data_IF_406666693399
#
_entry.id   IF_406666693399
#
_cell.length_a   1.000
_cell.length_b   1.000
_cell.length_c   1.000
_cell.angle_alpha   90.00
_cell.angle_beta   90.00
_cell.angle_gamma   90.00
#
_symmetry.space_group_name_H-M   'P 1'
#
loop_
_entity.id
_entity.type
_entity.pdbx_description
1 polymer ?
#
# COMPACT_ATOMS: atom_id res chain seq x y z
N UNK A 1 22.40 -45.11 -52.28
CA UNK A 1 21.37 -43.49 -52.34
C UNK A 1 20.99 -43.70 -50.78
N UNK A 2 21.46 -44.52 -49.63
CA UNK A 2 20.25 -44.05 -48.99
C UNK A 2 21.48 -43.41 -47.94
N UNK A 3 23.24 -42.77 -48.15
CA UNK A 3 24.02 -41.82 -47.25
C UNK A 3 23.48 -40.57 -47.27
N UNK A 4 23.18 -39.85 -48.64
CA UNK A 4 22.76 -38.41 -48.81
C UNK A 4 21.30 -37.81 -47.76
N UNK A 5 20.09 -38.86 -48.45
CA UNK A 5 19.14 -39.35 -47.74
C UNK A 5 19.48 -39.04 -45.83
N UNK A 6 20.59 -39.47 -45.23
CA UNK A 6 20.54 -39.47 -43.89
C UNK A 6 21.46 -38.05 -43.65
N UNK A 7 22.20 -37.47 -44.16
CA UNK A 7 22.83 -36.16 -44.17
C UNK A 7 21.70 -34.97 -44.02
N UNK A 8 20.34 -35.05 -44.89
CA UNK A 8 20.00 -33.83 -44.69
C UNK A 8 18.96 -33.97 -44.05
N UNK A 9 18.56 -35.06 -43.09
CA UNK A 9 17.43 -35.24 -41.77
C UNK A 9 18.23 -34.56 -40.85
N UNK A 10 19.38 -34.64 -40.98
CA UNK A 10 20.36 -34.52 -39.81
C UNK A 10 20.18 -32.56 -39.76
N UNK A 11 20.74 -32.13 -40.98
CA UNK A 11 20.96 -30.92 -40.92
C UNK A 11 19.71 -30.20 -40.58
N UNK A 12 18.09 -30.52 -40.90
CA UNK A 12 17.05 -30.02 -40.33
C UNK A 12 16.54 -30.04 -38.84
N UNK A 13 17.18 -31.06 -38.50
CA UNK A 13 16.58 -31.45 -37.40
C UNK A 13 17.87 -30.41 -36.17
N UNK A 14 19.08 -30.04 -36.85
CA UNK A 14 20.40 -29.56 -35.68
C UNK A 14 19.55 -28.11 -36.01
N UNK A 15 19.03 -27.23 -37.21
CA UNK A 15 18.61 -25.98 -37.20
C UNK A 15 18.19 -25.19 -36.58
N UNK A 16 16.73 -26.53 -36.39
CA UNK A 16 15.54 -26.03 -35.26
C UNK A 16 15.83 -25.87 -33.89
N UNK A 17 16.92 -26.94 -33.61
CA UNK A 17 17.36 -26.98 -32.05
C UNK A 17 18.33 -25.67 -32.09
N UNK A 18 19.12 -24.95 -32.34
CA UNK A 18 19.76 -23.95 -32.87
C UNK A 18 18.76 -22.60 -32.34
N UNK A 19 17.61 -22.51 -33.35
CA UNK A 19 16.42 -21.59 -33.49
C UNK A 19 16.30 -21.57 -32.28
N UNK A 20 15.57 -22.61 -31.50
CA UNK A 20 15.16 -22.74 -30.58
C UNK A 20 16.03 -21.97 -29.13
N UNK A 21 17.43 -22.85 -29.09
CA UNK A 21 18.16 -22.16 -27.98
C UNK A 21 18.62 -20.31 -28.32
N UNK A 22 18.67 -20.14 -29.30
CA UNK A 22 18.69 -18.58 -29.60
C UNK A 22 17.40 -17.95 -29.14
N UNK A 23 16.48 -18.85 -29.53
CA UNK A 23 15.15 -18.13 -28.46
C UNK A 23 14.97 -17.93 -27.75
N UNK A 24 15.22 -19.16 -27.12
CA UNK A 24 15.33 -19.20 -25.60
C UNK A 24 16.28 -17.93 -24.87
N UNK A 25 17.83 -18.10 -25.42
CA UNK A 25 18.37 -16.62 -24.91
C UNK A 25 18.28 -15.73 -25.15
N UNK A 26 17.34 -15.07 -26.22
CA UNK A 26 16.71 -14.27 -26.46
C UNK A 26 16.10 -13.56 -25.57
N UNK A 27 14.49 -14.67 -24.88
CA UNK A 27 13.49 -14.44 -24.25
C UNK A 27 14.36 -14.61 -22.62
N UNK A 28 15.12 -15.07 -22.49
CA UNK A 28 15.99 -15.45 -21.16
C UNK A 28 16.65 -13.42 -20.73
N UNK A 29 17.33 -12.99 -21.70
CA UNK A 29 17.86 -12.05 -21.90
C UNK A 29 16.53 -10.76 -21.72
N UNK A 30 15.97 -11.06 -21.95
CA UNK A 30 14.39 -9.68 -22.10
C UNK A 30 13.91 -9.97 -20.84
N UNK A 31 13.83 -11.08 -20.36
CA UNK A 31 13.16 -11.16 -18.88
C UNK A 31 13.87 -10.52 -17.81
N UNK A 32 15.49 -10.99 -17.84
CA UNK A 32 16.61 -10.76 -17.37
C UNK A 32 16.19 -9.30 -16.27
N UNK A 33 16.03 -8.66 -16.85
CA UNK A 33 15.85 -7.32 -16.24
C UNK A 33 14.75 -7.49 -15.41
N UNK A 34 13.30 -8.32 -15.59
CA UNK A 34 12.28 -8.08 -15.10
C UNK A 34 12.71 -8.59 -13.86
N UNK A 35 13.39 -10.14 -13.36
CA UNK A 35 13.47 -10.74 -12.73
C UNK A 35 14.45 -10.15 -11.60
N UNK A 36 15.43 -9.34 -11.80
CA UNK A 36 16.37 -8.44 -11.27
C UNK A 36 15.53 -7.25 -10.25
N UNK A 37 14.59 -6.61 -10.75
CA UNK A 37 13.48 -5.77 -10.82
C UNK A 37 13.01 -6.31 -9.36
N UNK A 38 11.82 -7.83 -9.47
CA UNK A 38 11.27 -8.52 -8.93
C UNK A 38 12.04 -8.82 -7.73
N UNK A 39 13.37 -9.39 -7.58
CA UNK A 39 13.91 -9.60 -6.51
C UNK A 39 14.86 -8.68 -5.31
N UNK A 40 14.82 -6.90 -6.44
CA UNK A 40 15.62 -6.19 -5.49
C UNK A 40 14.05 -5.63 -4.67
N UNK A 41 13.09 -5.76 -5.49
CA UNK A 41 11.49 -5.20 -4.78
C UNK A 41 11.58 -5.85 -3.67
N UNK A 42 12.05 -7.38 -3.15
CA UNK A 42 10.97 -8.62 -2.30
C UNK A 42 11.57 -7.68 -0.87
N UNK A 43 12.36 -7.08 -0.53
CA UNK A 43 12.24 -6.86 0.80
C UNK A 43 11.65 -5.95 1.16
N UNK A 44 11.11 -4.97 0.14
CA UNK A 44 10.39 -3.84 0.18
C UNK A 44 8.93 -4.53 0.39
N UNK A 45 8.44 -5.55 -0.39
CA UNK A 45 7.72 -6.32 -0.50
C UNK A 45 7.41 -6.59 1.12
N UNK A 46 8.00 -7.22 2.00
CA UNK A 46 8.32 -8.00 2.66
C UNK A 46 8.05 -6.76 3.90
N UNK A 47 8.60 -5.69 3.98
CA UNK A 47 8.34 -4.50 4.71
C UNK A 47 6.88 -3.96 4.61
N UNK A 48 6.63 -3.67 3.24
CA UNK A 48 4.75 -3.56 3.48
C UNK A 48 3.87 -4.44 4.00
N UNK A 49 4.40 -5.85 3.52
CA UNK A 49 3.70 -6.62 4.58
C UNK A 49 3.72 -6.77 5.86
N UNK A 50 4.71 -6.60 6.68
CA UNK A 50 5.37 -6.17 7.77
C UNK A 50 4.20 -5.08 7.94
N UNK A 51 4.20 -3.85 7.99
CA UNK A 51 3.56 -2.92 8.37
C UNK A 51 2.29 -2.77 8.36
N UNK A 52 1.33 -3.25 7.01
CA UNK A 52 0.34 -3.84 7.11
C UNK A 52 -0.53 -5.16 7.90
N UNK A 53 0.64 -5.88 8.34
CA UNK A 53 -0.07 -6.49 9.58
C UNK A 53 -0.04 -6.13 10.79
N UNK A 54 0.81 -4.65 11.18
CA UNK A 54 0.90 -3.91 12.27
C UNK A 54 2.29 -4.41 13.23
N UNK A 55 3.48 -4.64 12.09
CA UNK A 55 4.52 -4.39 12.86
C UNK A 55 5.38 -3.45 12.58
N UNK A 56 5.55 -2.82 13.50
CA UNK A 56 6.60 -1.70 13.65
C UNK A 56 8.39 -2.02 13.04
N UNK A 57 8.47 -1.16 12.16
CA UNK A 57 9.82 -1.48 11.56
C UNK A 57 10.93 -0.48 12.40
N UNK A 58 11.95 -0.72 12.27
CA UNK A 58 13.24 -0.21 12.61
C UNK A 58 13.19 1.23 11.52
N UNK A 59 13.98 2.17 11.77
CA UNK A 59 13.91 3.11 10.95
C UNK A 59 15.44 2.34 10.01
N UNK A 60 15.93 1.43 10.15
CA UNK A 60 17.01 1.05 9.48
C UNK A 60 16.41 0.25 8.71
N UNK A 61 15.29 -0.62 9.09
CA UNK A 61 14.55 -1.40 7.64
C UNK A 61 13.82 -0.33 6.69
N UNK A 62 13.40 0.39 7.71
CA UNK A 62 12.58 1.46 6.28
C UNK A 62 13.98 1.86 5.08
N UNK A 63 14.46 2.36 5.81
CA UNK A 63 15.59 3.23 4.93
C UNK A 63 16.50 1.83 4.08
N UNK A 64 16.31 0.67 4.31
CA UNK A 64 16.77 -0.12 3.65
C UNK A 64 15.87 -0.42 2.61
N UNK A 65 14.49 -0.97 3.17
CA UNK A 65 13.76 -1.29 2.01
C UNK A 65 13.69 0.05 1.06
N UNK A 66 13.57 1.16 1.36
CA UNK A 66 13.41 2.41 0.52
C UNK A 66 14.96 2.72 -0.22
N UNK A 67 16.22 2.59 -0.29
CA UNK A 67 17.01 2.53 -0.80
C UNK A 67 16.76 1.10 -2.03
N UNK A 68 16.49 -0.06 -1.65
CA UNK A 68 16.37 -1.09 -2.50
C UNK A 68 15.60 -0.76 -3.52
N UNK A 69 14.20 0.03 -3.13
CA UNK A 69 13.26 0.26 -4.42
C UNK A 69 13.79 1.58 -5.13
N UNK A 70 14.52 2.29 -4.55
CA UNK A 70 15.29 3.17 -5.35
C UNK A 70 16.15 2.39 -6.07
N UNK A 71 17.01 1.61 -6.09
CA UNK A 71 17.90 0.84 -7.02
C UNK A 71 16.78 -0.09 -7.96
N UNK A 72 15.84 -0.65 -7.85
CA UNK A 72 15.07 -1.32 -8.50
C UNK A 72 14.15 -0.27 -9.74
N UNK A 73 13.97 1.20 -8.99
CA UNK A 73 13.82 1.83 -10.36
C UNK A 73 14.35 2.31 -11.04
N UNK A 74 16.18 2.14 -11.13
CA UNK A 74 16.94 2.52 -12.19
C UNK A 74 16.99 1.53 -13.29
N UNK A 75 16.56 0.91 -13.23
CA UNK A 75 16.15 -0.42 -14.10
C UNK A 75 14.64 -0.08 -15.13
N UNK A 76 14.41 0.87 -14.86
CA UNK A 76 13.59 1.39 -15.49
C UNK A 76 12.34 0.68 -16.06
N UNK A 77 11.60 -0.79 -15.21
CA UNK A 77 11.00 -1.52 -15.37
C UNK A 77 10.14 -1.57 -14.27
N UNK A 78 8.75 -1.66 -14.24
CA UNK A 78 7.67 -1.34 -13.16
C UNK A 78 7.54 -0.12 -13.00
N UNK A 79 8.16 0.77 -13.44
CA UNK A 79 8.03 2.51 -11.94
C UNK A 79 6.84 2.37 -11.54
N UNK A 80 5.70 2.38 -11.86
CA UNK A 80 4.51 2.98 -11.40
C UNK A 80 4.43 2.04 -10.05
N UNK A 81 4.30 0.90 -9.83
CA UNK A 81 4.43 -0.43 -9.10
C UNK A 81 5.28 0.22 -7.67
N UNK A 82 6.73 0.05 -8.36
CA UNK A 82 8.06 0.47 -7.19
C UNK A 82 7.54 2.26 -6.80
N UNK A 83 7.14 2.87 -7.70
CA UNK A 83 6.90 4.07 -7.37
C UNK A 83 5.88 4.56 -6.17
N UNK A 84 4.71 3.58 -6.51
CA UNK A 84 3.46 3.27 -5.71
C UNK A 84 4.22 2.32 -4.05
N UNK A 85 4.82 1.46 -3.99
CA UNK A 85 5.91 0.92 -2.79
C UNK A 85 6.50 2.21 -2.07
N UNK A 86 7.59 2.97 -3.02
CA UNK A 86 8.17 3.51 -2.65
C UNK A 86 7.61 4.74 -1.80
N UNK A 87 6.57 4.94 -2.00
CA UNK A 87 5.33 6.32 -1.86
C UNK A 87 5.01 5.88 -0.21
N UNK A 88 4.59 5.05 -0.27
CA UNK A 88 4.33 4.36 0.44
C UNK A 88 5.33 4.12 1.65
N UNK A 89 6.24 3.91 1.63
CA UNK A 89 7.82 3.36 2.53
C UNK A 89 7.96 4.75 3.57
N UNK A 90 8.63 5.76 2.57
CA UNK A 90 8.75 7.42 2.41
C UNK A 90 7.96 7.61 3.38
N UNK A 91 6.29 7.79 3.02
CA UNK A 91 5.34 8.38 3.75
C UNK A 91 5.23 7.50 5.05
N UNK A 92 5.48 6.67 5.16
CA UNK A 92 5.37 5.68 6.30
C UNK A 92 6.27 6.91 7.57
N UNK A 93 7.75 6.41 7.03
CA UNK A 93 8.28 7.03 7.79
C UNK A 93 8.53 8.16 7.94
N UNK A 94 8.06 9.09 7.14
CA UNK A 94 8.02 11.01 7.43
C UNK A 94 6.75 10.99 8.19
N UNK A 95 5.85 9.95 8.82
CA UNK A 95 4.76 9.97 9.30
C UNK A 95 5.02 9.84 11.09
N UNK A 96 6.46 9.32 11.37
CA UNK A 96 7.12 9.06 12.60
C UNK A 96 7.83 10.26 13.17
N UNK A 97 8.46 11.65 12.18
CA UNK A 97 8.49 12.44 12.40
C UNK A 97 8.16 13.43 12.84
N UNK A 98 8.89 14.80 13.42
CA UNK A 98 8.17 16.35 13.47
C UNK A 98 8.44 16.64 11.47
N UNK A 99 7.14 17.57 11.11
CA UNK A 99 7.37 17.75 9.67
C UNK A 99 8.14 18.87 9.65
N UNK A 100 9.06 19.05 9.67
CA UNK A 100 10.48 19.86 8.95
C UNK A 100 10.20 20.44 7.76
N UNK A 101 11.04 21.57 7.78
CA UNK A 101 11.61 21.60 6.09
C UNK A 101 11.58 20.74 5.05
N UNK A 102 12.99 19.91 5.91
CA UNK A 102 13.14 18.77 4.93
C UNK A 102 12.49 17.93 4.63
N UNK A 103 11.50 17.18 5.37
CA UNK A 103 10.44 16.49 5.53
C UNK A 103 9.59 16.58 4.61
N UNK A 104 9.04 17.99 4.60
CA UNK A 104 8.34 18.57 3.71
C UNK A 104 8.60 18.31 2.22
N UNK A 105 10.01 18.74 2.00
CA UNK A 105 10.61 18.84 0.62
C UNK A 105 10.26 17.64 -0.04
N UNK A 106 11.09 16.53 1.31
CA UNK A 106 10.74 15.02 0.86
C UNK A 106 9.15 14.52 0.52
N UNK A 107 8.00 15.05 1.29
CA UNK A 107 6.97 14.68 0.85
C UNK A 107 6.40 15.37 -0.24
N UNK A 108 6.61 16.43 -0.95
CA UNK A 108 7.24 17.03 -2.14
C UNK A 108 7.56 16.32 -3.41
N UNK A 109 8.34 15.96 -3.05
CA UNK A 109 9.10 14.70 -4.07
C UNK A 109 8.06 13.34 -4.12
N UNK A 110 7.92 12.68 -3.10
CA UNK A 110 6.49 11.70 -3.09
C UNK A 110 5.46 12.25 -3.63
N UNK A 111 4.56 13.05 -3.33
CA UNK A 111 3.69 13.71 -3.95
C UNK A 111 3.85 13.93 -5.97
N UNK A 112 4.62 14.25 -6.09
CA UNK A 112 5.16 14.17 -7.85
C UNK A 112 4.90 12.61 -7.90
N UNK A 113 5.61 11.85 -7.57
CA UNK A 113 6.35 10.53 -7.81
C UNK A 113 4.53 9.96 -8.24
N UNK A 114 3.57 10.24 -7.33
CA UNK A 114 2.77 9.64 -7.25
C UNK A 114 1.76 9.73 -8.30
N UNK A 115 2.01 11.33 -8.19
CA UNK A 115 1.19 11.59 -9.72
C UNK A 115 1.75 11.26 -10.75
N UNK A 116 3.40 11.15 -11.08
CA UNK A 116 3.27 10.28 -12.30
C UNK A 116 2.83 9.03 -12.18
N UNK A 117 2.84 8.30 -11.16
CA UNK A 117 2.20 7.24 -11.58
C UNK A 117 0.93 6.61 -11.60
N UNK A 118 -0.13 7.52 -10.79
CA UNK A 118 -1.21 7.93 -11.41
C UNK A 118 -1.52 7.74 -12.65
N UNK A 119 -0.23 9.25 -13.67
CA UNK A 119 -0.54 9.16 -14.83
C UNK A 119 -0.65 8.02 -15.53
N UNK A 120 0.03 6.88 -15.36
CA UNK A 120 0.06 5.63 -15.80
C UNK A 120 -0.72 4.61 -15.18
N UNK A 121 -1.43 4.65 -14.54
CA UNK A 121 -2.50 3.22 -13.63
C UNK A 121 -3.72 4.33 -12.83
N UNK A 122 -4.54 5.28 -13.64
CA UNK A 122 -5.26 6.06 -12.91
C UNK A 122 -6.64 5.28 -12.58
N UNK A 123 -7.07 4.18 -12.66
CA UNK A 123 -7.45 3.45 -11.85
C UNK A 123 -7.49 2.56 -10.73
N UNK A 124 -6.17 2.98 -10.38
CA UNK A 124 -5.37 2.66 -8.86
C UNK A 124 -5.85 3.18 -7.66
N UNK A 125 -6.53 2.34 -6.85
CA UNK A 125 -7.12 2.56 -5.59
C UNK A 125 -6.34 3.20 -4.50
N UNK A 126 -4.93 2.36 -4.90
CA UNK A 126 -4.10 2.56 -3.72
C UNK A 126 -2.90 3.48 -3.85
N UNK A 127 -2.69 4.05 -5.41
CA UNK A 127 -2.06 5.04 -5.81
C UNK A 127 -3.04 6.66 -5.34
N UNK A 128 -4.05 6.68 -5.67
CA UNK A 128 -5.18 7.47 -4.74
C UNK A 128 -5.48 8.02 -3.54
N UNK A 129 -4.98 6.86 -2.80
CA UNK A 129 -4.95 6.99 -1.64
C UNK A 129 -3.58 7.54 -1.26
N UNK A 130 -2.61 7.36 -1.52
CA UNK A 130 -1.02 7.68 -1.46
C UNK A 130 -1.08 9.04 -1.60
N UNK A 131 -1.66 9.34 -2.65
CA UNK A 131 -1.89 10.91 -3.06
C UNK A 131 -2.94 11.30 -2.06
N UNK A 132 -3.66 11.47 -1.59
CA UNK A 132 -4.66 11.56 -0.35
C UNK A 132 -3.72 12.08 1.25
N UNK A 133 -3.05 10.95 1.16
CA UNK A 133 -2.39 10.89 2.34
C UNK A 133 -1.19 12.21 2.13
N UNK A 134 -0.70 11.64 1.16
CA UNK A 134 0.33 13.19 1.06
C UNK A 134 0.51 14.37 0.84
N UNK A 135 -0.94 14.48 -0.08
CA UNK A 135 -1.44 16.20 -0.23
C UNK A 135 -2.14 16.35 1.26
N UNK A 136 -2.80 15.30 2.06
CA UNK A 136 -3.56 15.76 3.46
C UNK A 136 -2.14 16.19 4.26
N UNK A 137 -1.36 15.74 4.33
CA UNK A 137 0.43 15.80 5.28
C UNK A 137 0.52 17.19 5.01
N UNK A 138 0.75 17.83 3.81
CA UNK A 138 0.75 18.78 3.29
C UNK A 138 0.11 20.13 3.29
N UNK A 139 -1.10 20.05 3.17
CA UNK A 139 -1.68 21.02 2.93
C UNK A 139 -3.01 20.88 3.51
N UNK A 140 -3.41 19.93 4.50
CA UNK A 140 -4.26 19.59 5.05
C UNK A 140 -5.23 19.32 3.92
N UNK A 141 -6.63 19.36 4.49
CA UNK A 141 -7.87 18.80 3.46
C UNK A 141 -8.28 20.06 2.63
N UNK A 142 -7.57 20.06 1.36
CA UNK A 142 -7.23 20.89 0.52
C UNK A 142 -8.79 20.16 -0.98
N UNK A 143 -8.85 21.09 -2.15
CA UNK A 143 -9.84 20.27 -3.16
C UNK A 143 -9.13 19.07 -4.00
N UNK A 144 -7.67 19.09 -3.70
CA UNK A 144 -7.30 17.95 -4.15
C UNK A 144 -7.34 16.80 -3.50
N UNK A 145 -6.96 17.11 -1.80
CA UNK A 145 -6.98 15.70 -1.20
C UNK A 145 -8.53 14.98 -1.30
N UNK A 146 -9.19 15.75 -1.54
CA UNK A 146 -11.29 15.58 -1.54
C UNK A 146 -10.80 14.78 -3.04
N UNK A 147 -11.10 15.21 -3.97
CA UNK A 147 -10.29 14.54 -5.05
C UNK A 147 -10.00 13.39 -5.48
N UNK A 148 -9.15 13.52 -4.94
CA UNK A 148 -8.01 11.76 -5.10
C UNK A 148 -8.44 10.75 -3.77
N UNK A 149 -9.40 11.32 -2.86
CA UNK A 149 -10.15 10.44 -1.32
C UNK A 149 -11.17 9.64 -2.35
N UNK A 150 -11.93 11.06 -3.00
CA UNK A 150 -13.15 10.41 -3.80
C UNK A 150 -13.16 9.28 -4.82
N UNK A 151 -11.84 9.74 -5.88
CA UNK A 151 -11.26 8.63 -6.59
C UNK A 151 -10.69 7.38 -5.95
N UNK A 152 -10.17 7.40 -4.73
CA UNK A 152 -9.86 6.01 -3.90
C UNK A 152 -11.03 5.23 -3.94
N UNK A 153 -11.99 5.85 -3.47
CA UNK A 153 -13.28 5.25 -2.64
C UNK A 153 -14.14 4.62 -4.35
N UNK A 154 -13.70 5.49 -5.37
CA UNK A 154 -14.50 4.73 -6.85
C UNK A 154 -13.39 3.59 -7.46
N UNK A 155 -12.00 3.87 -7.02
CA UNK A 155 -11.77 2.82 -7.88
C UNK A 155 -11.34 1.57 -6.77
N UNK A 156 -11.62 1.45 -5.78
CA UNK A 156 -11.41 0.32 -4.89
C UNK A 156 -12.36 0.53 -3.81
N UNK A 157 -13.52 0.50 -3.32
CA UNK A 157 -14.83 0.51 -2.64
C UNK A 157 -14.50 -0.57 -1.65
N UNK A 158 -13.97 -1.73 -2.31
CA UNK A 158 -14.26 -3.18 -1.30
C UNK A 158 -12.36 -3.40 -0.94
N UNK A 159 -11.34 -2.25 -1.15
CA UNK A 159 -9.95 -3.00 -0.69
C UNK A 159 -10.22 -2.60 0.98
N UNK A 160 -10.30 -3.80 1.08
CA UNK A 160 -9.96 -3.69 2.94
C UNK A 160 -8.50 -3.11 3.82
N UNK A 161 -7.14 -2.56 2.65
CA UNK A 161 -5.95 -2.55 3.46
C UNK A 161 -5.98 -1.33 2.99
N UNK A 162 -6.99 -0.41 2.10
CA UNK A 162 -6.98 0.73 2.14
C UNK A 162 -8.48 1.15 3.02
N UNK A 163 -9.09 0.52 3.77
CA UNK A 163 -9.96 0.76 4.68
C UNK A 163 -9.60 1.97 5.98
N UNK A 164 -8.83 1.18 6.54
CA UNK A 164 -8.01 1.77 7.76
C UNK A 164 -7.71 3.19 8.00
N UNK A 165 -6.86 3.61 6.74
CA UNK A 165 -6.27 5.03 6.27
C UNK A 165 -7.68 5.94 6.33
N UNK A 166 -8.47 5.33 5.26
CA UNK A 166 -9.97 6.16 3.95
C UNK A 166 -10.55 6.75 5.77
N UNK A 167 -10.34 5.56 6.35
CA UNK A 167 -11.99 6.03 7.49
C UNK A 167 -11.04 6.79 8.69
N UNK A 168 -10.10 6.67 9.16
CA UNK A 168 -8.93 7.42 9.96
C UNK A 168 -9.15 8.25 9.47
N UNK A 169 -8.70 9.18 8.35
CA UNK A 169 -8.94 9.96 7.76
C UNK A 169 -10.31 10.56 7.88
N UNK A 170 -11.24 10.27 7.19
CA UNK A 170 -12.60 10.39 7.14
C UNK A 170 -13.61 10.81 8.55
N UNK A 171 -13.00 9.89 9.30
CA UNK A 171 -13.53 10.41 10.88
C UNK A 171 -13.21 11.15 11.46
N UNK A 172 -12.00 11.47 11.33
CA UNK A 172 -11.12 12.75 11.75
C UNK A 172 -11.72 14.08 11.58
N UNK A 173 -11.96 14.14 10.01
CA UNK A 173 -12.29 15.61 9.16
C UNK A 173 -14.18 15.47 8.90
N UNK A 174 -14.87 14.53 9.76
CA UNK A 174 -16.26 14.09 9.88
C UNK A 174 -17.17 15.60 9.07
N UNK A 175 -17.06 16.28 10.32
CA UNK A 175 -17.50 17.84 10.22
C UNK A 175 -17.09 18.64 8.88
N UNK A 176 -16.18 18.25 8.70
CA UNK A 176 -15.53 19.21 7.04
C UNK A 176 -15.93 18.28 5.77
N UNK A 177 -16.03 17.47 6.16
CA UNK A 177 -16.44 16.51 5.14
C UNK A 177 -17.04 17.04 4.00
N UNK A 178 -17.22 16.86 2.64
CA UNK A 178 -18.70 17.35 1.89
C UNK A 178 -19.47 15.88 1.51
N UNK A 179 -20.78 16.17 1.54
CA UNK A 179 -22.07 14.64 1.89
C UNK A 179 -21.55 13.84 1.01
N UNK A 180 -21.05 14.31 -0.17
CA UNK A 180 -20.99 12.74 -1.13
C UNK A 180 -19.64 12.39 -0.73
N UNK A 181 -19.06 12.64 0.18
CA UNK A 181 -17.97 11.80 0.74
C UNK A 181 -18.21 11.28 1.88
N UNK A 182 -19.04 11.51 2.95
CA UNK A 182 -19.56 11.09 4.14
C UNK A 182 -20.65 9.92 3.56
N UNK A 183 -21.46 9.69 2.24
CA UNK A 183 -21.81 8.97 2.17
C UNK A 183 -21.25 7.53 1.36
N UNK A 184 -20.03 8.06 0.95
CA UNK A 184 -18.65 6.56 0.33
C UNK A 184 -18.56 6.24 1.59
N UNK A 185 -18.25 7.00 2.82
CA UNK A 185 -18.06 6.36 4.13
C UNK A 185 -18.90 5.51 4.63
N UNK A 186 -20.19 5.75 4.54
CA UNK A 186 -21.24 5.49 5.18
C UNK A 186 -21.27 3.20 3.99
N UNK A 187 -21.48 3.89 2.76
CA UNK A 187 -21.42 2.73 2.43
C UNK A 187 -20.11 2.05 2.48
N UNK A 188 -18.96 2.22 3.05
CA UNK A 188 -17.83 1.18 3.23
C UNK A 188 -17.88 0.75 4.60
N UNK A 189 -18.58 1.45 5.36
CA UNK A 189 -19.13 0.90 6.75
C UNK A 189 -20.04 0.24 6.38
N UNK A 190 -21.22 0.38 5.99
CA UNK A 190 -22.04 -0.73 5.59
C UNK A 190 -21.73 -1.95 5.01
N UNK A 191 -20.53 -1.99 3.92
CA UNK A 191 -19.58 -2.88 3.33
C UNK A 191 -19.20 -3.81 4.51
N UNK A 192 -18.30 -3.24 5.31
CA UNK A 192 -18.00 -3.72 6.53
C UNK A 192 -18.10 -4.37 7.36
N UNK A 193 -19.51 -3.57 7.49
CA UNK A 193 -20.38 -4.12 9.12
C UNK A 193 -20.10 -5.58 8.76
N UNK A 194 -19.91 -6.63 7.96
CA UNK A 194 -19.53 -8.51 8.22
C UNK A 194 -17.78 -8.72 8.74
N UNK A 195 -17.27 -7.88 8.92
CA UNK A 195 -15.72 -7.56 9.37
C UNK A 195 -15.49 -7.41 10.41
N UNK A 196 -16.26 -8.79 11.57
CA UNK A 196 -15.83 -8.43 13.00
C UNK A 196 -14.47 -8.03 13.57
N UNK A 197 -13.22 -8.30 13.09
CA UNK A 197 -12.22 -7.86 13.63
C UNK A 197 -11.43 -6.80 13.07
N UNK A 198 -12.09 -6.00 12.02
CA UNK A 198 -11.82 -4.57 11.82
C UNK A 198 -12.07 -3.24 12.53
N UNK A 199 -13.22 -3.19 13.40
CA UNK A 199 -13.75 -2.35 13.93
C UNK A 199 -12.79 -2.05 14.91
N UNK A 200 -12.93 -3.56 16.11
CA UNK A 200 -12.06 -3.25 16.74
C UNK A 200 -10.47 -2.42 17.40
N UNK A 201 -10.55 -3.08 15.97
CA UNK A 201 -8.86 -2.12 15.73
C UNK A 201 -8.85 -0.93 15.34
N UNK A 202 -9.30 -0.46 14.51
CA UNK A 202 -9.68 0.92 13.98
C UNK A 202 -10.02 1.95 14.98
N UNK A 203 -10.95 1.45 16.21
CA UNK A 203 -11.19 1.83 17.43
C UNK A 203 -10.19 2.00 18.25
N UNK A 204 -9.16 1.48 18.07
CA UNK A 204 -7.96 1.56 19.23
C UNK A 204 -7.33 2.50 18.33
N UNK A 205 -7.04 2.84 16.81
CA UNK A 205 -5.75 3.93 16.36
C UNK A 205 -6.46 5.06 16.27
N UNK A 206 -7.81 5.59 16.22
CA UNK A 206 -8.06 6.82 16.02
C UNK A 206 -8.46 7.74 17.64
N UNK A 207 -8.79 9.25 17.41
CA UNK A 207 -9.46 9.71 19.02
C UNK A 207 -10.53 9.47 19.32
N UNK A 208 -10.54 9.62 20.63
CA UNK A 208 -11.96 9.50 21.46
C UNK A 208 -13.39 10.22 20.40
N UNK A 209 -13.21 11.54 19.81
CA UNK A 209 -13.86 11.83 19.25
C UNK A 209 -14.73 11.46 17.53
N UNK A 210 -13.21 10.90 17.66
CA UNK A 210 -13.89 9.98 15.75
C UNK A 210 -14.22 8.61 16.56
N UNK A 211 -13.73 8.42 17.52
CA UNK A 211 -14.24 7.12 17.77
C UNK A 211 -15.84 7.04 18.28
N UNK A 212 -16.45 7.70 18.33
CA UNK A 212 -17.72 8.28 18.99
C UNK A 212 -18.45 7.99 17.94
N UNK A 213 -17.84 9.23 16.93
CA UNK A 213 -18.74 9.31 15.67
C UNK A 213 -18.96 7.89 14.51
N UNK A 214 -17.75 6.91 14.82
CA UNK A 214 -17.86 5.83 13.84
C UNK A 214 -18.71 4.58 14.75
N UNK A 215 -18.51 4.77 15.84
CA UNK A 215 -20.00 3.73 16.92
C UNK A 215 -21.27 4.19 15.98
N UNK A 216 -21.55 5.71 16.34
CA UNK A 216 -22.88 5.78 15.85
C UNK A 216 -23.00 5.33 14.45
N UNK A 217 -21.95 5.34 13.25
CA UNK A 217 -22.51 4.98 11.75
C UNK A 217 -22.07 3.55 12.02
N UNK A 218 -21.55 2.79 12.99
CA UNK A 218 -21.77 1.43 13.22
C UNK A 218 -23.12 1.10 13.79
N UNK A 219 -23.77 1.57 14.51
CA UNK A 219 -25.07 1.39 15.09
C UNK A 219 -25.91 1.73 14.00
N UNK A 220 -25.78 2.63 12.98
CA UNK A 220 -26.95 2.74 11.79
C UNK A 220 -26.29 1.54 10.94
N UNK A 221 -25.54 0.89 11.02
CA UNK A 221 -25.20 0.04 10.04
C UNK A 221 -25.36 -1.57 10.90
N UNK A 222 -25.99 -0.94 11.74
CA UNK A 222 -26.74 -2.80 12.65
C UNK A 222 -25.78 -3.44 12.96
N UNK A 223 -24.63 -3.10 13.62
CA UNK A 223 -23.39 -3.42 13.67
C UNK A 223 -23.36 -3.92 15.47
N UNK A 224 -23.11 -4.67 16.36
CA UNK A 224 -23.14 -4.89 17.53
C UNK A 224 -21.72 -4.21 18.53
N UNK A 225 -22.32 -2.75 18.68
CA UNK A 225 -21.05 -1.89 18.99
C UNK A 225 -20.76 -2.40 20.18
N UNK A 226 -21.28 -3.09 21.56
CA UNK A 226 -20.57 -3.72 22.55
C UNK A 226 -19.95 -4.37 22.49
N UNK A 227 -19.85 -5.65 21.75
CA UNK A 227 -18.73 -6.81 20.81
C UNK A 227 -17.61 -5.80 20.18
N UNK A 228 -18.27 -4.80 19.50
CA UNK A 228 -16.56 -4.05 19.27
C UNK A 228 -16.10 -3.25 20.35
N UNK A 229 -16.43 -2.38 21.44
CA UNK A 229 -16.30 -1.82 22.26
C UNK A 229 -15.49 -2.92 23.36
N UNK A 230 -16.15 -3.85 23.71
CA UNK A 230 -15.18 -5.37 24.72
C UNK A 230 -14.23 -5.48 24.11
N UNK A 231 -13.95 -5.63 22.61
CA UNK A 231 -13.10 -6.34 21.93
C UNK A 231 -11.91 -5.30 22.01
N UNK A 232 -12.10 -4.20 21.41
CA UNK A 232 -11.38 -2.74 21.58
C UNK A 232 -10.33 -2.63 22.98
N UNK A 233 -11.19 -2.70 24.06
CA UNK A 233 -10.70 -2.68 25.61
C UNK A 233 -9.49 -3.74 25.63
N UNK A 234 -9.96 -4.69 24.92
CA UNK A 234 -9.44 -6.08 25.16
C UNK A 234 -7.48 -6.10 24.41
N UNK A 235 -7.85 -5.05 23.71
CA UNK A 235 -6.34 -4.68 22.47
C UNK A 235 -5.41 -3.86 23.22
N UNK A 236 -6.47 -2.44 23.95
CA UNK A 236 -5.72 -1.61 24.72
C UNK A 236 -5.30 -2.14 26.21
N UNK A 237 -5.67 -2.85 26.69
CA UNK A 237 -5.07 -3.86 27.68
C UNK A 237 -3.83 -4.76 27.52
N UNK A 238 -3.94 -5.66 26.56
CA UNK A 238 -2.70 -6.00 25.89
C UNK A 238 -1.90 -5.12 25.43
N UNK A 239 -1.68 -4.15 24.95
CA UNK A 239 -1.10 -2.98 24.28
C UNK A 239 -0.39 -2.82 25.49
N UNK A 240 -0.99 -2.32 26.58
CA UNK A 240 -0.27 -1.74 27.87
C UNK A 240 0.31 -2.77 28.21
N UNK A 241 -0.44 -4.17 28.67
CA UNK A 241 0.58 -5.18 29.63
C UNK A 241 2.00 -5.52 28.67
N UNK A 242 2.14 -5.45 26.85
CA UNK A 242 3.53 -5.49 26.51
C UNK A 242 4.34 -4.43 26.64
N UNK A 243 3.56 -2.66 26.59
CA UNK A 243 4.31 -2.01 26.94
C UNK A 243 4.81 -1.76 28.83
N UNK A 244 3.91 -2.05 29.79
CA UNK A 244 4.69 -2.44 30.60
C UNK A 244 6.13 -3.43 31.21
N UNK A 245 5.57 -4.58 30.21
CA UNK A 245 6.76 -5.48 30.16
C UNK A 245 8.14 -5.32 30.07
N UNK A 246 9.69 -5.45 31.29
CA UNK A 246 10.57 -4.78 30.75
C UNK A 246 11.20 -5.48 29.86
N UNK A 247 12.02 -5.27 28.97
CA UNK A 247 12.53 -5.43 27.19
C UNK A 247 13.36 -6.84 27.99
N UNK A 248 12.74 -8.04 27.00
CA UNK A 248 13.92 -9.50 27.42
C UNK A 248 15.21 -9.17 27.07
N UNK A 249 16.17 -9.20 28.42
CA UNK A 249 17.17 -9.32 27.85
C UNK A 249 18.07 -10.76 27.32
N UNK A 250 18.13 -10.45 26.22
CA UNK A 250 18.83 -11.41 25.25
C UNK A 250 20.47 -11.21 25.17
#
# INVERSE_FOLDING_TARGET
>A
MGMMRRMFTTFRTSGAAWAALLIGCLLGALAAPRVLVAFAALPAAAAIFGIEQGRDLTDEELVRAEQNLGRALTYGVETANSKSQLSYLTTYRLTRVPLTSEARAELQAVRRQVEEAIQRRPLDAYLWTRYTHVSYLLDGLSPYSYAALQRSFQYGSDEMELFRFRMALCLKEWDNLPPSIRQLVRDQIAFGASQRNLWPRLLVDISEKSGQQLLVLLEEASVDIQTVKRRAARIRRKQALEESSPPTAE
#
